data_IF_038808924660
#
_entry.id   IF_038808924660
#
_cell.length_a   1.000
_cell.length_b   1.000
_cell.length_c   1.000
_cell.angle_alpha   90.00
_cell.angle_beta   90.00
_cell.angle_gamma   90.00
#
_symmetry.space_group_name_H-M   'P 1'
#
loop_
_entity.id
_entity.type
_entity.pdbx_description
1 polymer ?
#
# COMPACT_ATOMS: atom_id res chain seq x y z
N UNK A 1 -16.66 58.79 -29.42
CA UNK A 1 -17.18 58.26 -30.74
C UNK A 1 -16.24 57.78 -32.16
N UNK A 2 -15.68 56.88 -32.34
CA UNK A 2 -15.44 56.07 -32.89
C UNK A 2 -15.58 54.38 -32.99
N UNK A 3 -16.44 54.11 -33.85
CA UNK A 3 -16.51 52.65 -33.95
C UNK A 3 -15.57 51.70 -34.71
N UNK A 4 -15.30 50.77 -34.26
CA UNK A 4 -14.72 50.04 -35.69
C UNK A 4 -14.91 48.54 -34.68
N UNK A 5 -15.92 47.99 -35.57
CA UNK A 5 -16.17 46.65 -35.72
C UNK A 5 -15.47 45.10 -35.37
N UNK A 6 -16.26 44.80 -35.12
CA UNK A 6 -15.90 42.85 -34.55
C UNK A 6 -15.94 41.95 -35.56
N UNK A 7 -15.14 41.57 -36.20
CA UNK A 7 -14.91 40.46 -37.06
C UNK A 7 -15.01 39.27 -36.69
N UNK A 8 -16.52 38.47 -36.55
CA UNK A 8 -16.38 37.25 -36.24
C UNK A 8 -15.79 36.60 -37.51
N UNK A 9 -14.91 35.64 -37.17
CA UNK A 9 -14.43 34.40 -38.18
C UNK A 9 -14.82 33.25 -37.40
N UNK A 10 -15.34 32.47 -38.40
CA UNK A 10 -16.11 31.34 -38.35
C UNK A 10 -15.25 30.36 -38.71
N UNK A 11 -14.81 29.07 -37.96
CA UNK A 11 -14.58 27.64 -37.85
C UNK A 11 -13.22 27.27 -39.09
N UNK A 12 -12.60 26.38 -38.50
CA UNK A 12 -12.15 25.10 -39.08
C UNK A 12 -11.47 24.49 -38.36
N UNK A 13 -12.95 23.14 -37.90
CA UNK A 13 -12.00 21.98 -37.38
C UNK A 13 -11.01 21.46 -38.20
N UNK A 14 -9.89 21.04 -37.47
CA UNK A 14 -8.94 20.30 -38.34
C UNK A 14 -9.03 19.01 -36.84
N UNK A 15 -9.52 17.82 -37.98
CA UNK A 15 -9.54 16.70 -37.38
C UNK A 15 -8.29 16.24 -37.16
N UNK A 16 -7.89 16.30 -35.47
CA UNK A 16 -6.79 15.27 -35.17
C UNK A 16 -7.53 13.92 -34.70
N UNK A 17 -6.39 12.85 -35.92
CA UNK A 17 -5.92 11.43 -35.95
C UNK A 17 -5.86 11.21 -34.35
N UNK A 18 -6.41 10.14 -34.07
CA UNK A 18 -6.44 9.73 -32.82
C UNK A 18 -5.01 8.85 -33.27
N UNK A 19 -3.49 9.57 -32.78
CA UNK A 19 -2.24 9.14 -32.38
C UNK A 19 -2.66 7.93 -31.33
N UNK A 20 -1.11 7.24 -31.35
CA UNK A 20 -0.89 5.89 -30.79
C UNK A 20 -1.19 6.16 -29.08
N UNK A 21 -2.08 5.63 -28.58
CA UNK A 21 -2.58 4.94 -27.18
C UNK A 21 -1.18 5.28 -26.16
N UNK A 22 -0.70 6.13 -25.83
CA UNK A 22 -0.03 5.84 -24.16
C UNK A 22 -0.29 4.73 -23.95
N UNK A 23 0.55 3.68 -23.78
CA UNK A 23 0.52 2.86 -22.85
C UNK A 23 0.67 3.65 -21.78
N UNK A 24 -0.57 3.20 -20.58
CA UNK A 24 -0.22 4.44 -19.01
C UNK A 24 0.55 3.61 -18.42
N UNK A 25 1.78 3.99 -18.19
CA UNK A 25 2.98 3.74 -17.55
C UNK A 25 2.75 3.05 -16.12
N UNK A 26 2.74 2.36 -15.99
CA UNK A 26 2.29 1.28 -14.51
C UNK A 26 2.79 2.06 -13.34
N UNK A 27 2.07 2.73 -12.67
CA UNK A 27 2.60 3.94 -11.58
C UNK A 27 3.34 2.86 -10.81
N UNK A 28 5.17 3.30 -10.11
CA UNK A 28 6.00 2.71 -8.96
C UNK A 28 5.05 2.41 -7.57
N UNK A 29 5.02 1.19 -7.36
CA UNK A 29 3.93 0.98 -6.06
C UNK A 29 5.66 0.85 -5.23
N UNK A 30 5.31 1.27 -3.55
CA UNK A 30 6.06 1.19 -2.76
C UNK A 30 5.50 0.40 -1.33
N UNK A 31 6.28 -0.20 -0.97
CA UNK A 31 5.95 -1.31 0.50
C UNK A 31 6.25 -0.21 1.32
N UNK A 32 5.46 -0.66 2.58
CA UNK A 32 5.58 0.04 3.70
C UNK A 32 7.03 0.10 4.67
N UNK A 33 7.35 -1.07 4.30
CA UNK A 33 8.93 -1.23 4.35
C UNK A 33 9.85 -0.09 3.92
N UNK A 34 9.75 0.00 2.71
CA UNK A 34 10.50 0.97 1.69
C UNK A 34 10.19 2.01 2.00
N UNK A 35 8.88 2.53 1.95
CA UNK A 35 8.45 4.13 2.53
C UNK A 35 9.45 4.42 4.06
N UNK A 36 9.42 3.59 5.22
CA UNK A 36 9.98 4.27 5.99
C UNK A 36 11.74 3.91 5.87
N UNK A 37 11.93 3.27 4.84
CA UNK A 37 13.73 2.96 5.06
C UNK A 37 14.30 4.57 4.52
N UNK A 38 13.24 4.90 3.45
CA UNK A 38 13.38 6.02 2.78
C UNK A 38 13.26 7.43 3.79
N UNK A 39 12.33 7.77 4.50
CA UNK A 39 12.58 8.36 5.60
C UNK A 39 13.11 8.23 6.37
N UNK A 40 13.94 7.31 7.16
CA UNK A 40 15.16 6.99 7.92
C UNK A 40 16.30 8.02 7.35
N UNK A 41 16.70 7.25 6.21
CA UNK A 41 17.81 7.75 5.38
C UNK A 41 17.51 8.90 5.39
N UNK A 42 16.40 9.64 4.77
CA UNK A 42 16.16 11.06 4.29
C UNK A 42 16.62 12.07 6.13
N UNK A 43 16.24 11.26 7.18
CA UNK A 43 16.41 12.06 8.32
C UNK A 43 17.82 11.86 8.85
N UNK A 44 18.34 10.87 8.47
CA UNK A 44 20.30 10.67 8.44
C UNK A 44 21.13 10.98 7.89
N UNK A 45 20.27 12.12 6.40
CA UNK A 45 21.02 12.28 5.47
C UNK A 45 20.59 13.72 4.88
N UNK A 46 19.38 13.80 3.98
CA UNK A 46 18.85 14.75 3.52
C UNK A 46 17.62 14.18 2.41
N UNK A 47 16.90 14.86 2.28
CA UNK A 47 15.66 14.54 1.07
C UNK A 47 16.14 14.67 -0.29
N UNK A 48 17.16 15.41 -0.33
CA UNK A 48 18.05 15.48 -2.19
C UNK A 48 18.81 14.12 -1.96
N UNK A 49 19.66 13.97 -1.15
CA UNK A 49 20.45 12.71 -0.95
C UNK A 49 19.12 11.21 -1.34
N UNK A 50 17.93 11.20 -0.29
CA UNK A 50 17.39 10.04 -0.80
C UNK A 50 16.72 10.20 -1.77
N UNK A 51 15.98 11.21 -2.15
CA UNK A 51 15.32 10.95 -3.83
C UNK A 51 16.38 10.70 -4.38
N UNK A 52 17.87 11.09 -4.65
CA UNK A 52 19.00 10.42 -5.46
C UNK A 52 19.06 8.71 -5.60
N UNK A 53 18.89 8.51 -4.20
CA UNK A 53 19.78 7.17 -3.56
C UNK A 53 18.80 6.18 -3.83
N UNK A 54 16.97 6.35 -3.84
CA UNK A 54 15.86 6.00 -4.05
C UNK A 54 15.33 6.13 -5.27
N UNK A 55 15.39 7.01 -5.94
CA UNK A 55 14.65 7.88 -7.49
C UNK A 55 13.15 7.66 -6.68
N UNK A 56 13.38 8.03 -5.70
CA UNK A 56 11.49 8.99 -5.58
C UNK A 56 11.70 10.53 -5.49
N UNK A 57 11.02 10.83 -5.98
CA UNK A 57 10.63 12.20 -6.28
C UNK A 57 10.53 13.02 -4.64
N UNK A 58 11.16 14.40 -4.70
CA UNK A 58 11.60 14.92 -3.45
C UNK A 58 10.38 15.34 -2.73
N UNK A 59 9.26 15.81 -3.54
CA UNK A 59 7.91 15.84 -2.93
C UNK A 59 7.16 14.62 -2.12
N UNK A 60 7.40 13.22 -2.98
CA UNK A 60 6.81 11.87 -2.14
C UNK A 60 7.74 11.42 -1.20
N UNK A 61 9.35 11.86 -1.21
CA UNK A 61 9.94 11.89 0.09
C UNK A 61 8.77 13.10 1.54
N UNK A 62 8.68 14.02 1.28
CA UNK A 62 8.08 15.03 1.65
C UNK A 62 6.83 14.56 2.36
N UNK A 63 5.71 14.24 1.08
CA UNK A 63 4.85 13.28 2.04
C UNK A 63 4.93 12.44 2.49
N UNK A 64 5.81 11.52 2.63
CA UNK A 64 5.87 10.32 3.11
C UNK A 64 6.48 10.32 5.03
N UNK A 65 7.26 11.77 4.85
CA UNK A 65 7.61 12.15 6.21
C UNK A 65 6.49 12.83 6.76
N UNK A 66 5.56 13.61 6.28
CA UNK A 66 3.99 14.10 6.60
C UNK A 66 3.70 12.78 7.52
N UNK A 67 3.39 11.84 6.24
CA UNK A 67 2.52 10.49 7.17
C UNK A 67 3.83 9.58 7.43
N UNK A 68 5.12 9.51 8.82
CA UNK A 68 5.40 8.82 8.89
C UNK A 68 4.93 8.07 10.09
N UNK A 69 4.19 8.68 10.91
CA UNK A 69 3.33 7.97 12.23
C UNK A 69 2.52 7.82 11.79
N UNK A 70 1.44 7.46 10.43
CA UNK A 70 0.47 6.23 9.93
C UNK A 70 1.74 4.98 9.45
N UNK A 71 2.49 5.37 8.77
CA UNK A 71 3.61 4.23 8.01
C UNK A 71 4.00 3.08 9.29
N UNK A 72 4.54 3.83 10.05
CA UNK A 72 5.07 3.44 11.55
C UNK A 72 3.49 2.77 12.26
N UNK A 73 2.85 3.55 12.21
CA UNK A 73 1.48 2.75 12.92
C UNK A 73 1.49 1.04 12.26
N UNK A 74 1.15 1.60 10.91
CA UNK A 74 0.76 0.36 10.56
C UNK A 74 1.86 -0.03 10.41
N UNK A 75 3.38 -0.52 10.04
CA UNK A 75 4.23 -1.19 9.94
C UNK A 75 4.26 -2.19 11.68
N UNK A 76 4.29 -1.15 12.70
CA UNK A 76 3.55 -1.86 14.03
C UNK A 76 2.45 -2.64 13.95
N UNK A 77 1.44 -2.90 13.38
CA UNK A 77 -0.09 -3.45 13.67
C UNK A 77 0.50 -5.04 12.78
N UNK A 78 1.18 -4.44 11.55
CA UNK A 78 1.38 -5.87 10.87
C UNK A 78 2.29 -6.46 11.79
N UNK A 79 3.15 -6.14 12.10
CA UNK A 79 4.23 -6.85 13.09
C UNK A 79 3.68 -7.71 14.27
N UNK A 80 2.13 -6.73 14.73
CA UNK A 80 1.66 -7.60 16.05
C UNK A 80 0.88 -8.49 15.60
N UNK A 81 0.35 -7.88 14.41
CA UNK A 81 -0.73 -9.31 13.64
C UNK A 81 0.17 -10.51 13.23
N UNK A 82 1.42 -10.49 12.28
CA UNK A 82 2.16 -11.32 12.48
C UNK A 82 2.83 -12.06 13.64
N UNK A 83 3.08 -11.63 14.38
CA UNK A 83 3.29 -11.57 15.90
C UNK A 83 2.79 -12.67 16.68
N UNK A 84 1.40 -11.73 16.66
CA UNK A 84 0.09 -12.66 17.26
C UNK A 84 0.08 -14.03 16.58
N UNK A 85 0.05 -14.12 14.68
CA UNK A 85 0.40 -15.36 14.47
C UNK A 85 0.87 -16.12 14.83
N UNK A 86 2.88 -15.56 15.09
CA UNK A 86 3.60 -16.61 15.04
C UNK A 86 3.04 -16.97 16.89
N UNK A 87 2.88 -16.51 17.12
CA UNK A 87 2.36 -16.83 19.08
C UNK A 87 1.22 -17.93 18.85
N UNK A 88 0.34 -17.71 17.90
CA UNK A 88 -0.56 -18.53 18.10
C UNK A 88 -0.40 -19.63 17.11
N UNK A 89 0.17 -19.68 16.00
CA UNK A 89 0.55 -20.87 15.18
C UNK A 89 1.65 -21.91 16.54
N UNK A 90 2.69 -21.22 17.16
CA UNK A 90 3.52 -21.81 18.36
C UNK A 90 2.84 -22.17 19.44
N UNK A 91 1.31 -21.61 19.89
CA UNK A 91 0.60 -22.19 21.22
C UNK A 91 0.21 -23.13 20.45
N UNK A 92 -0.31 -23.54 19.08
CA UNK A 92 -1.30 -24.29 18.33
C UNK A 92 -0.17 -25.08 17.98
N UNK A 93 1.13 -25.26 17.93
CA UNK A 93 1.98 -26.76 18.13
C UNK A 93 2.02 -27.71 19.15
N UNK A 94 0.68 -28.10 19.73
CA UNK A 94 0.11 -29.77 19.92
C UNK A 94 -0.60 -30.01 19.09
N UNK A 95 -0.73 -29.41 18.04
CA UNK A 95 -1.23 -29.92 16.42
C UNK A 95 -0.68 -29.16 15.10
N UNK A 96 -0.45 -29.98 14.20
CA UNK A 96 0.67 -30.27 13.24
C UNK A 96 -0.35 -28.90 11.96
N UNK A 97 0.28 -27.80 11.15
CA UNK A 97 -0.27 -26.79 10.33
C UNK A 97 -1.07 -26.98 9.36
N UNK A 98 -0.99 -28.55 8.85
CA UNK A 98 -2.10 -28.87 8.03
C UNK A 98 -3.36 -29.39 8.35
N UNK A 99 -3.52 -29.98 9.81
CA UNK A 99 -4.50 -30.10 10.42
C UNK A 99 -4.15 -31.88 10.40
N UNK A 100 -3.02 -32.54 10.38
CA UNK A 100 -2.96 -34.35 10.21
C UNK A 100 -2.88 -34.19 11.26
N UNK A 101 -3.18 -33.76 12.78
CA UNK A 101 -3.42 -34.34 13.94
C UNK A 101 -4.35 -33.79 14.64
N UNK A 102 -5.45 -33.22 13.52
CA UNK A 102 -6.69 -32.36 14.43
C UNK A 102 -7.48 -33.77 15.05
N UNK A 103 -7.11 -34.63 14.53
CA UNK A 103 -8.08 -36.14 14.85
C UNK A 103 -7.76 -36.92 16.70
N UNK A 104 -6.32 -35.97 16.76
CA UNK A 104 -5.65 -36.70 18.10
C UNK A 104 -6.09 -35.80 19.08
N UNK A 105 -6.94 -34.36 18.37
CA UNK A 105 -7.65 -33.49 19.51
C UNK A 105 -8.81 -33.71 20.56
N UNK A 106 -8.52 -34.52 21.94
CA UNK A 106 -9.93 -35.15 22.42
C UNK A 106 -11.25 -34.91 22.73
N UNK A 107 -11.19 -33.32 22.32
CA UNK A 107 -12.54 -32.85 22.64
C UNK A 107 -13.33 -32.49 21.21
N UNK A 108 -12.40 -33.01 20.38
CA UNK A 108 -12.76 -33.58 19.01
C UNK A 108 -13.75 -34.74 18.53
N UNK A 109 -13.27 -35.80 19.55
CA UNK A 109 -13.42 -37.23 18.88
C UNK A 109 -15.39 -37.31 19.22
N UNK A 110 -15.50 -38.60 18.73
CA UNK A 110 -17.03 -39.08 18.52
C UNK A 110 -17.64 -38.19 20.24
N UNK A 111 -17.10 -38.90 21.07
CA UNK A 111 -17.45 -39.10 22.71
C UNK A 111 -16.65 -37.96 23.66
N UNK A 112 -16.17 -37.05 22.66
CA UNK A 112 -15.90 -35.47 23.56
C UNK A 112 -16.73 -34.43 23.60
N UNK A 113 -16.47 -33.63 24.12
CA UNK A 113 -16.97 -32.35 24.42
C UNK A 113 -17.91 -31.51 22.96
N UNK A 114 -17.12 -31.30 22.14
CA UNK A 114 -17.28 -31.20 20.91
C UNK A 114 -16.71 -31.41 19.36
N UNK A 115 -18.10 -32.22 19.50
CA UNK A 115 -17.67 -33.52 18.10
C UNK A 115 -17.78 -33.22 16.74
N UNK A 116 -18.69 -31.97 16.68
CA UNK A 116 -18.48 -30.80 15.44
C UNK A 116 -17.09 -29.96 15.51
N UNK A 117 -16.27 -29.82 16.22
CA UNK A 117 -14.98 -28.93 16.74
C UNK A 117 -14.29 -28.87 15.13
N UNK A 118 -13.91 -30.38 14.77
CA UNK A 118 -12.54 -30.72 13.63
C UNK A 118 -13.44 -30.07 12.11
N UNK A 119 -14.54 -30.08 11.86
CA UNK A 119 -15.13 -29.53 10.96
C UNK A 119 -14.81 -28.12 10.68
N UNK A 120 -15.17 -27.50 11.70
CA UNK A 120 -15.42 -25.93 12.12
C UNK A 120 -13.92 -25.59 12.02
N UNK A 121 -13.09 -26.24 12.90
CA UNK A 121 -11.39 -25.59 12.49
C UNK A 121 -11.12 -26.01 11.35
N UNK A 122 -11.56 -27.00 10.50
CA UNK A 122 -11.03 -26.89 8.69
C UNK A 122 -11.40 -25.95 7.88
N UNK A 123 -12.65 -25.11 8.25
CA UNK A 123 -13.61 -24.11 7.44
C UNK A 123 -13.10 -23.17 8.11
N UNK A 124 -12.48 -22.76 9.08
CA UNK A 124 -11.81 -21.62 9.35
C UNK A 124 -10.26 -21.31 9.12
N UNK A 125 -9.69 -22.27 9.12
CA UNK A 125 -8.00 -22.41 8.26
C UNK A 125 -8.25 -22.13 6.67
N UNK A 126 -9.28 -22.67 5.73
CA UNK A 126 -9.83 -22.04 4.44
C UNK A 126 -9.62 -20.55 4.35
N UNK A 127 -10.71 -20.11 5.16
CA UNK A 127 -11.48 -18.53 5.48
C UNK A 127 -10.63 -17.72 6.05
N UNK A 128 -9.40 -17.90 7.01
CA UNK A 128 -8.31 -17.05 6.70
C UNK A 128 -7.03 -16.69 6.27
N UNK A 129 -7.56 -16.21 4.65
CA UNK A 129 -6.64 -16.07 3.41
C UNK A 129 -5.43 -14.87 3.53
N UNK A 130 -4.88 -14.65 4.55
CA UNK A 130 -3.94 -13.70 4.69
C UNK A 130 -3.35 -12.77 3.47
N UNK A 131 -2.99 -13.30 2.29
CA UNK A 131 -2.82 -12.84 1.21
C UNK A 131 -4.07 -11.65 0.75
N UNK A 132 -5.31 -11.94 0.91
CA UNK A 132 -6.50 -10.74 0.50
C UNK A 132 -6.13 -9.27 1.18
N UNK A 133 -5.55 -9.39 2.54
CA UNK A 133 -5.51 -8.48 3.38
C UNK A 133 -3.90 -7.91 3.36
N UNK A 134 -2.96 -8.37 2.20
CA UNK A 134 -1.70 -7.27 1.81
C UNK A 134 -2.26 -6.75 0.44
N UNK A 135 -3.26 -7.92 -0.07
CA UNK A 135 -4.08 -6.44 -1.67
C UNK A 135 -4.75 -5.55 -0.47
N UNK A 136 -5.32 -5.38 0.08
CA UNK A 136 -6.07 -4.20 0.68
C UNK A 136 -5.14 -3.23 0.75
N UNK A 137 -3.96 -3.28 1.00
CA UNK A 137 -3.02 -2.20 1.35
C UNK A 137 -2.79 -1.44 0.64
N UNK A 138 -1.82 -2.13 -0.86
CA UNK A 138 -1.64 -1.90 -1.99
C UNK A 138 -2.47 -1.28 -2.40
N UNK A 139 -3.94 -1.00 -2.76
CA UNK A 139 -4.70 -0.13 -3.32
C UNK A 139 -4.96 1.18 -2.86
N UNK A 140 -4.45 1.38 -1.32
CA UNK A 140 -5.10 2.79 -0.99
C UNK A 140 -3.79 3.49 -1.41
N UNK A 141 -3.27 3.35 -1.72
CA UNK A 141 -1.68 4.57 -1.89
C UNK A 141 -1.91 4.83 -3.54
N UNK A 142 -3.66 4.83 -4.36
CA UNK A 142 -3.64 5.25 -5.77
C UNK A 142 -4.86 6.92 -5.87
N UNK A 143 -4.93 7.74 -4.75
CA UNK A 143 -5.74 8.62 -4.99
C UNK A 143 -4.72 9.76 -4.92
N UNK A 144 -3.01 9.75 -4.72
CA UNK A 144 -2.50 11.02 -4.37
C UNK A 144 -1.88 11.23 -5.82
N UNK A 145 -2.14 12.54 -6.56
CA UNK A 145 -1.72 13.45 -6.96
C UNK A 145 -2.15 14.14 -8.79
N UNK A 146 -2.88 14.71 -8.89
CA UNK A 146 -2.85 15.47 -10.05
C UNK A 146 -2.09 16.48 -9.55
N UNK A 147 -1.29 16.70 -10.52
CA UNK A 147 0.11 17.24 -10.60
C UNK A 147 -0.28 18.64 -10.75
N UNK A 148 -0.18 19.48 -9.56
CA UNK A 148 0.22 21.10 -9.60
C UNK A 148 1.77 20.93 -9.23
N UNK A 149 2.29 21.50 -10.68
CA UNK A 149 3.86 21.78 -10.99
C UNK A 149 4.14 22.92 -9.69
N UNK A 150 4.33 23.18 -8.87
CA UNK A 150 5.26 24.48 -7.86
C UNK A 150 7.11 24.11 -8.71
N UNK A 151 7.47 25.52 -9.16
CA UNK A 151 8.63 25.68 -9.88
C UNK A 151 9.52 26.00 -8.21
N UNK A 152 10.38 25.29 -8.16
CA UNK A 152 11.20 25.54 -6.96
C UNK A 152 11.94 26.85 -6.93
N UNK A 153 11.59 27.53 -5.69
CA UNK A 153 12.62 28.90 -5.42
C UNK A 153 13.46 28.38 -4.21
N UNK A 154 14.59 28.41 -4.49
CA UNK A 154 15.54 27.83 -3.37
C UNK A 154 15.75 29.26 -2.48
N UNK A 155 15.34 28.78 -0.98
CA UNK A 155 15.30 29.66 -0.21
C UNK A 155 15.37 29.15 1.53
N UNK A 156 15.93 28.37 1.88
CA UNK A 156 15.73 28.21 3.72
C UNK A 156 17.25 28.36 4.43
N UNK A 157 17.46 29.62 4.72
CA UNK A 157 18.80 30.02 5.90
C UNK A 157 18.51 29.51 6.74
N UNK A 158 19.11 28.76 7.44
CA UNK A 158 19.65 28.10 8.67
C UNK A 158 18.63 28.70 10.24
#
# INVERSE_FOLDING_TARGET
MSDSDIDVVNVSNSDEEPGPSKSKKCRRSYTITQKIEVIDYAKSNSISAASRRFKVTRSTVYDWLRQERELRTLLLVILKIFLYKIFLYKNIFTTATDGSEDDQIHCFKPEGEIPTGLDTLRKERNENNFLEMIDLIEEIDLIQDEENGILSDDSLEF
#
